data_IF_085557413281
#
_entry.id   IF_085557413281
#
_cell.length_a   1.000
_cell.length_b   1.000
_cell.length_c   1.000
_cell.angle_alpha   90.00
_cell.angle_beta   90.00
_cell.angle_gamma   90.00
#
_symmetry.space_group_name_H-M   'P 1'
#
loop_
_entity.id
_entity.type
_entity.pdbx_description
1 polymer ?
#
# COMPACT_ATOMS: atom_id res chain seq x y z
N UNK A 1 5.27 1.60 8.62
CA UNK A 1 6.27 1.63 9.73
C UNK A 1 7.13 0.44 8.99
N UNK A 2 6.28 -0.99 8.55
CA UNK A 2 6.79 -2.05 8.45
C UNK A 2 7.26 -2.54 7.18
N UNK A 3 7.03 -1.78 6.27
CA UNK A 3 7.61 -1.61 4.85
C UNK A 3 9.00 -0.93 4.74
N UNK A 4 9.42 -0.62 5.92
CA UNK A 4 10.65 0.19 6.12
C UNK A 4 11.32 1.83 5.09
N UNK A 5 9.99 2.05 5.03
CA UNK A 5 10.24 3.30 4.13
C UNK A 5 9.90 4.44 4.83
N UNK A 6 10.91 5.40 5.23
CA UNK A 6 10.54 6.82 5.88
C UNK A 6 9.16 7.44 5.15
N UNK A 7 8.24 7.90 5.34
CA UNK A 7 6.90 8.78 5.32
C UNK A 7 7.42 10.26 5.63
N UNK A 8 7.41 10.76 4.76
CA UNK A 8 6.93 12.47 4.79
C UNK A 8 5.49 12.72 5.07
N UNK A 9 5.27 13.53 5.81
CA UNK A 9 3.92 13.65 5.99
C UNK A 9 3.63 15.46 5.12
N UNK A 10 1.88 15.51 4.12
CA UNK A 10 2.18 17.01 3.69
C UNK A 10 3.11 17.72 2.99
N UNK A 11 3.68 16.92 2.25
CA UNK A 11 4.76 17.59 0.96
C UNK A 11 4.65 17.53 -0.07
N UNK A 12 5.51 17.81 -0.90
CA UNK A 12 5.44 17.70 -2.23
C UNK A 12 6.07 16.60 -2.62
N UNK A 13 5.39 15.66 -3.63
CA UNK A 13 6.22 14.52 -4.89
C UNK A 13 6.73 15.36 -5.52
N UNK A 14 8.24 14.82 -5.77
CA UNK A 14 8.85 15.23 -6.88
C UNK A 14 8.74 14.39 -8.29
N UNK A 15 8.92 14.90 -9.45
CA UNK A 15 8.44 14.21 -10.41
C UNK A 15 9.48 14.87 -11.62
N UNK A 16 9.14 14.66 -13.08
CA UNK A 16 10.14 14.99 -13.96
C UNK A 16 10.22 16.49 -14.06
N UNK A 17 10.99 17.09 -14.97
CA UNK A 17 11.60 18.52 -14.75
C UNK A 17 11.26 19.24 -13.29
N UNK A 18 11.05 18.95 -12.51
CA UNK A 18 11.21 19.61 -11.14
C UNK A 18 9.58 19.80 -11.01
N UNK A 19 8.73 19.34 -11.83
CA UNK A 19 7.18 19.36 -11.51
C UNK A 19 7.31 18.47 -9.66
N UNK A 20 6.59 19.32 -8.90
CA UNK A 20 6.05 18.91 -7.78
C UNK A 20 4.24 18.63 -7.78
N UNK A 21 4.20 17.95 -6.94
CA UNK A 21 2.46 17.54 -6.73
C UNK A 21 2.20 17.68 -5.39
N UNK A 22 1.23 18.05 -4.72
CA UNK A 22 1.20 18.15 -2.74
C UNK A 22 0.91 16.32 -2.89
N UNK A 23 0.92 15.69 -1.52
CA UNK A 23 0.49 14.56 -1.44
C UNK A 23 0.77 14.49 0.41
N UNK A 24 -0.48 13.74 1.24
CA UNK A 24 -0.79 14.16 2.52
C UNK A 24 0.83 13.01 2.83
N UNK A 25 1.12 11.62 2.10
CA UNK A 25 2.10 10.93 2.51
C UNK A 25 2.74 10.90 1.24
N UNK A 26 4.01 10.82 1.31
CA UNK A 26 5.21 11.29 0.70
C UNK A 26 6.88 10.17 0.97
N UNK A 27 6.99 9.35 -0.24
CA UNK A 27 7.86 8.33 0.09
C UNK A 27 9.11 8.59 -0.67
N UNK A 28 9.88 9.61 -0.23
CA UNK A 28 11.58 9.80 -1.25
C UNK A 28 12.46 8.75 -2.05
N UNK A 29 12.51 8.82 -3.09
CA UNK A 29 13.23 7.91 -3.41
C UNK A 29 14.69 8.37 -4.19
N UNK A 30 15.51 7.07 -3.59
CA UNK A 30 17.13 7.92 -4.18
C UNK A 30 17.22 8.61 -5.53
N UNK A 31 16.64 8.36 -6.59
CA UNK A 31 16.83 8.81 -8.02
C UNK A 31 16.09 9.99 -8.13
N UNK A 32 14.93 10.40 -7.06
CA UNK A 32 14.65 11.91 -7.48
C UNK A 32 13.24 11.88 -7.48
N UNK A 33 12.76 10.82 -7.98
CA UNK A 33 11.36 10.48 -8.42
C UNK A 33 10.25 9.64 -7.21
N UNK A 34 9.33 10.80 -6.19
CA UNK A 34 9.13 10.02 -5.60
C UNK A 34 8.14 9.66 -5.56
N UNK A 35 7.25 9.15 -4.69
CA UNK A 35 5.61 8.26 -4.54
C UNK A 35 4.84 8.54 -3.73
N UNK A 36 3.94 9.68 -3.79
CA UNK A 36 2.94 10.18 -2.92
C UNK A 36 1.34 9.55 -2.84
N UNK A 37 0.83 9.62 -2.12
CA UNK A 37 -0.79 9.17 -2.05
C UNK A 37 -1.18 10.73 -1.74
N UNK A 38 -2.16 10.97 -2.31
CA UNK A 38 -2.85 12.13 -2.05
C UNK A 38 -4.32 11.81 -1.81
N UNK A 39 -5.08 12.69 -0.96
CA UNK A 39 -6.61 11.94 -0.57
C UNK A 39 -7.29 12.75 -1.65
N UNK A 40 -8.41 11.55 -2.06
CA UNK A 40 -9.36 12.21 -3.10
C UNK A 40 -10.86 12.00 -2.52
N UNK A 41 -11.37 12.61 -1.75
CA UNK A 41 -12.95 11.78 -0.89
C UNK A 41 -12.67 11.17 0.57
N UNK A 42 -12.93 10.06 -0.20
CA UNK A 42 -12.78 8.53 0.92
C UNK A 42 -11.31 7.81 0.30
N UNK A 43 -10.88 8.14 -0.80
CA UNK A 43 -9.85 7.12 -1.56
C UNK A 43 -8.18 7.99 -1.22
N UNK A 44 -7.61 7.43 -1.50
CA UNK A 44 -6.39 7.69 -1.73
C UNK A 44 -5.87 7.24 -3.20
N UNK A 45 -5.64 8.58 -4.05
CA UNK A 45 -4.39 8.26 -4.97
C UNK A 45 -3.21 7.97 -5.45
N UNK A 46 -2.55 7.28 -5.72
CA UNK A 46 -1.13 6.89 -6.24
C UNK A 46 -0.26 8.34 -7.22
N UNK A 47 0.31 9.24 -6.53
CA UNK A 47 0.42 10.41 -7.30
C UNK A 47 2.24 9.81 -7.80
N UNK A 48 2.96 9.47 -8.50
CA UNK A 48 3.98 9.28 -9.18
C UNK A 48 4.38 9.66 -10.70
N UNK A 49 5.60 10.40 -10.92
CA UNK A 49 6.12 9.89 -12.53
C UNK A 49 5.95 8.49 -12.80
N UNK A 50 5.63 7.72 -13.10
CA UNK A 50 6.11 5.75 -12.77
C UNK A 50 6.85 6.05 -13.83
N UNK A 51 7.43 6.38 -14.87
CA UNK A 51 8.38 5.98 -15.33
C UNK A 51 9.77 6.03 -14.91
N UNK A 52 9.98 7.84 -14.46
CA UNK A 52 11.31 8.23 -13.60
C UNK A 52 11.35 7.16 -12.04
N UNK A 53 10.58 6.71 -11.73
CA UNK A 53 10.28 6.16 -10.27
C UNK A 53 10.71 4.73 -10.40
N UNK A 54 10.65 4.24 -11.95
CA UNK A 54 10.86 2.84 -12.76
C UNK A 54 9.46 1.82 -11.87
N UNK A 55 9.04 2.42 -11.70
CA UNK A 55 7.51 1.09 -11.03
C UNK A 55 6.38 1.16 -12.14
N UNK A 56 6.26 0.17 -12.53
CA UNK A 56 4.77 -0.63 -13.09
C UNK A 56 3.82 0.09 -12.32
N UNK A 57 2.92 0.88 -12.52
CA UNK A 57 1.62 1.51 -11.35
C UNK A 57 0.60 0.36 -11.49
N UNK A 58 0.52 -0.07 -12.20
CA UNK A 58 -0.79 -1.77 -12.05
C UNK A 58 -0.40 -2.63 -10.82
N UNK A 59 1.29 -3.39 -11.00
CA UNK A 59 1.76 -3.76 -10.20
C UNK A 59 2.06 -3.44 -8.85
N UNK A 60 2.43 -2.53 -8.86
CA UNK A 60 1.93 -1.50 -7.41
C UNK A 60 1.42 -0.75 -6.47
N UNK A 61 0.21 -0.91 -7.54
CA UNK A 61 -1.51 -0.53 -6.97
C UNK A 61 -1.76 -1.92 -6.29
N UNK A 62 -1.76 -2.71 -7.35
CA UNK A 62 -2.08 -4.53 -6.56
C UNK A 62 -1.86 -5.31 -5.68
N UNK A 63 0.00 -4.61 -5.62
CA UNK A 63 0.50 -5.26 -4.77
C UNK A 63 0.33 -4.37 -3.09
N UNK A 64 -0.18 -3.57 -2.76
CA UNK A 64 -0.32 -2.57 -1.84
C UNK A 64 -1.82 -2.88 -1.77
N UNK A 65 -2.95 -2.84 -2.45
CA UNK A 65 -3.99 -3.19 -2.51
C UNK A 65 -4.40 -4.56 -1.59
N UNK A 66 -3.14 -5.52 -2.27
CA UNK A 66 -3.71 -6.77 -1.44
C UNK A 66 -2.71 -7.03 0.33
N UNK A 67 -1.79 -6.28 0.11
CA UNK A 67 -1.47 -5.81 1.52
C UNK A 67 -2.08 -5.35 2.69
N UNK A 68 -2.99 -4.35 2.05
CA UNK A 68 -4.12 -3.80 2.88
C UNK A 68 -5.41 -4.65 3.05
N UNK A 69 -5.47 -5.71 2.23
CA UNK A 69 -6.81 -6.00 2.23
C UNK A 69 -6.65 -7.72 3.20
N UNK A 70 -5.06 -7.86 3.66
CA UNK A 70 -4.89 -8.81 4.25
C UNK A 70 -4.98 -8.40 5.51
N UNK A 71 -4.52 -7.06 5.76
CA UNK A 71 -4.25 -6.67 7.40
C UNK A 71 -5.42 -6.49 7.58
N UNK A 72 -6.46 -6.07 6.79
CA UNK A 72 -8.05 -5.33 7.23
C UNK A 72 -8.31 -6.54 7.60
N UNK A 73 -8.48 -7.55 7.17
CA UNK A 73 -9.08 -9.00 7.27
C UNK A 73 -8.16 -9.86 8.73
N UNK A 74 -6.91 -9.65 8.82
CA UNK A 74 -6.41 -9.71 10.43
C UNK A 74 -7.23 -9.42 11.04
N UNK A 75 -7.13 -7.77 10.97
CA UNK A 75 -8.16 -7.07 12.28
C UNK A 75 -8.92 -7.45 12.54
N UNK A 76 -10.01 -7.55 11.51
CA UNK A 76 -11.57 -7.66 11.81
C UNK A 76 -11.52 -9.42 11.98
N UNK A 77 -10.40 -10.51 11.73
CA UNK A 77 -10.00 -11.63 12.36
C UNK A 77 -10.63 -11.55 13.97
N UNK A 78 -9.21 -10.98 14.73
CA UNK A 78 -8.68 -10.51 15.74
C UNK A 78 -9.78 -10.12 16.39
N UNK A 79 -10.67 -8.94 16.20
CA UNK A 79 -12.03 -8.17 16.62
C UNK A 79 -12.82 -8.74 17.20
N UNK A 80 -13.54 -9.51 15.97
CA UNK A 80 -14.62 -10.66 16.44
C UNK A 80 -14.49 -11.91 16.88
N UNK A 81 -13.22 -11.91 17.43
CA UNK A 81 -12.47 -13.16 18.02
C UNK A 81 -12.25 -14.65 17.62
N UNK A 82 -11.93 -14.58 16.09
CA UNK A 82 -11.95 -15.42 15.80
C UNK A 82 -10.48 -15.82 15.50
N UNK A 83 -9.68 -16.82 15.20
CA UNK A 83 -8.41 -17.70 15.54
C UNK A 83 -7.84 -18.00 13.50
N UNK A 84 -6.95 -17.63 13.38
CA UNK A 84 -6.45 -17.97 11.83
C UNK A 84 -5.83 -19.33 12.27
N UNK A 85 -6.89 -20.11 11.46
CA UNK A 85 -6.60 -21.71 11.50
C UNK A 85 -5.20 -21.88 10.31
N UNK A 86 -5.53 -21.45 8.85
CA UNK A 86 -4.87 -21.46 7.92
C UNK A 86 -4.72 -20.15 7.13
N UNK A 87 -3.54 -20.27 6.47
CA UNK A 87 -3.27 -18.97 5.68
C UNK A 87 -2.31 -19.63 4.57
N UNK A 88 -2.59 -19.91 3.32
CA UNK A 88 -1.82 -20.25 2.44
C UNK A 88 -2.34 -19.06 0.72
N UNK A 89 -0.60 -18.77 0.35
CA UNK A 89 -0.98 -18.05 -1.16
C UNK A 89 -0.79 -18.98 -2.20
N UNK A 90 -2.05 -19.34 -2.67
CA UNK A 90 -2.31 -19.99 -3.97
C UNK A 90 -1.20 -19.64 -5.23
N UNK A 91 -1.00 -20.25 -6.36
CA UNK A 91 -0.14 -20.34 -7.42
C UNK A 91 -0.41 -18.69 -8.39
N UNK A 92 -1.59 -18.90 -8.14
CA UNK A 92 -2.36 -17.30 -9.12
C UNK A 92 -1.77 -16.18 -8.21
N UNK A 93 -1.32 -16.00 -6.83
CA UNK A 93 -0.92 -14.96 -6.26
C UNK A 93 -2.20 -14.80 -4.74
N UNK A 94 -3.43 -15.51 -4.89
CA UNK A 94 -4.56 -15.19 -4.07
C UNK A 94 -3.90 -15.86 -2.87
N UNK A 95 -4.60 -15.33 -1.76
CA UNK A 95 -4.03 -15.40 -0.17
C UNK A 95 -5.52 -15.87 -0.11
N UNK A 96 -5.34 -17.47 0.98
CA UNK A 96 -6.97 -17.51 1.37
C UNK A 96 -6.47 -17.89 2.88
N UNK A 97 -7.19 -17.40 3.53
CA UNK A 97 -7.12 -17.37 5.23
C UNK A 97 -8.60 -18.07 5.35
N UNK A 98 -8.05 -18.86 6.25
CA UNK A 98 -9.28 -20.04 7.00
C UNK A 98 -9.35 -19.51 8.41
N UNK A 99 -10.53 -19.33 9.23
CA UNK A 99 -10.60 -19.03 10.50
C UNK A 99 -11.60 -19.78 11.21
N UNK A 100 -11.01 -19.70 12.46
CA UNK A 100 -12.01 -20.80 13.25
C UNK A 100 -12.36 -19.79 14.72
N UNK A 101 -13.43 -20.35 14.93
CA UNK A 101 -14.03 -19.82 16.49
C UNK A 101 -14.39 -20.57 17.09
N UNK A 102 -13.23 -21.04 18.67
CA UNK A 102 -13.81 -21.98 19.50
C UNK A 102 -14.71 -21.43 21.00
N UNK A 103 -15.92 -22.05 21.00
CA UNK A 103 -16.84 -21.89 22.08
C UNK A 103 -16.63 -22.68 23.11
#
# INVERSE_FOLDING_TARGET
QELGYQVECNTEVRGYRRNTTEAEYVIRQNNGYDLGFRRNGENYELVADFWGAKINQQKFVNAISQNYAHKTLMATVQEQGFDVEEEETLADGTVRVVVGRWV
#
